data_IF_501370510920
#
_entry.id   IF_501370510920
#
_cell.length_a   1.000
_cell.length_b   1.000
_cell.length_c   1.000
_cell.angle_alpha   90.00
_cell.angle_beta   90.00
_cell.angle_gamma   90.00
#
_symmetry.space_group_name_H-M   'P 1'
#
loop_
_entity.id
_entity.type
_entity.pdbx_description
1 polymer ?
#
# COMPACT_ATOMS: atom_id res chain seq x y z
N UNK A 1 4.44 -15.62 -1.47
CA UNK A 1 4.79 -15.39 0.01
C UNK A 1 3.77 -13.87 0.56
N UNK A 2 2.73 -13.36 1.38
CA UNK A 2 2.05 -12.25 1.25
C UNK A 2 2.51 -11.09 2.32
N UNK A 3 3.36 -10.10 1.94
CA UNK A 3 3.37 -8.79 2.76
C UNK A 3 2.16 -7.66 2.94
N UNK A 4 2.43 -7.23 3.64
CA UNK A 4 1.66 -5.96 4.47
C UNK A 4 2.46 -4.85 4.45
N UNK A 5 1.58 -4.13 3.34
CA UNK A 5 2.62 -2.76 3.27
C UNK A 5 2.25 -1.42 4.13
N UNK A 6 2.78 -1.05 4.88
CA UNK A 6 1.40 0.08 5.88
C UNK A 6 2.65 1.18 5.46
N UNK A 7 1.55 2.34 5.08
CA UNK A 7 2.34 3.78 4.13
C UNK A 7 1.23 4.91 5.26
N UNK A 8 2.12 5.47 6.09
CA UNK A 8 1.30 6.48 6.42
C UNK A 8 2.65 7.97 5.70
N UNK A 9 0.62 8.80 5.07
CA UNK A 9 1.30 10.15 4.63
C UNK A 9 1.75 11.08 5.66
N UNK A 10 2.28 12.15 5.28
CA UNK A 10 2.77 13.31 5.29
C UNK A 10 1.73 14.20 5.50
N UNK A 11 1.92 14.87 6.96
CA UNK A 11 1.18 15.58 7.34
C UNK A 11 0.67 16.64 6.18
N UNK A 12 -0.43 17.26 6.20
CA UNK A 12 -1.09 18.01 4.78
C UNK A 12 -1.19 17.65 3.51
N UNK A 13 -1.16 16.31 3.56
CA UNK A 13 -1.16 16.02 1.70
C UNK A 13 -1.82 15.27 1.14
N UNK A 14 -2.88 15.72 1.97
CA UNK A 14 -4.22 14.82 1.17
C UNK A 14 -4.24 15.40 -0.25
N UNK A 15 -4.17 16.83 -0.29
CA UNK A 15 -4.25 17.17 -2.42
C UNK A 15 -3.25 16.66 -2.97
N UNK A 16 -1.76 16.09 -2.59
CA UNK A 16 -1.24 15.26 -3.19
C UNK A 16 -1.70 13.79 -3.42
N UNK A 17 -2.16 13.62 -2.35
CA UNK A 17 -2.77 12.01 -2.41
C UNK A 17 -3.68 11.84 -3.44
N UNK A 18 -4.30 13.33 -3.46
CA UNK A 18 -5.47 12.65 -4.57
C UNK A 18 -5.09 13.27 -6.11
N UNK A 19 -4.58 13.84 -6.21
CA UNK A 19 -3.34 14.17 -7.53
C UNK A 19 -3.14 13.14 -7.85
N UNK A 20 -2.04 12.14 -6.84
CA UNK A 20 -1.14 11.05 -7.77
C UNK A 20 -2.33 9.81 -7.43
N UNK A 21 -3.45 9.71 -6.98
CA UNK A 21 -4.21 8.58 -6.91
C UNK A 21 -4.53 7.78 -8.35
N UNK A 22 -4.53 8.79 -9.30
CA UNK A 22 -4.63 7.62 -10.69
C UNK A 22 -3.58 7.12 -11.01
N UNK A 23 -2.17 7.60 -10.87
CA UNK A 23 -0.93 6.84 -11.34
C UNK A 23 -1.45 5.78 -10.37
N UNK A 24 -1.15 5.76 -9.14
CA UNK A 24 -0.88 4.52 -7.59
C UNK A 24 -2.22 3.57 -8.63
N UNK A 25 -3.17 3.87 -8.68
CA UNK A 25 -4.05 2.94 -9.35
C UNK A 25 -4.00 1.93 -10.33
N UNK A 26 -3.29 2.50 -11.09
CA UNK A 26 -2.77 2.44 -12.59
C UNK A 26 -1.47 1.53 -12.14
N UNK A 27 -0.58 2.03 -11.09
CA UNK A 27 0.75 0.71 -10.75
C UNK A 27 0.46 -0.23 -10.49
N UNK A 28 -0.85 -0.30 -9.22
CA UNK A 28 -1.80 -1.43 -8.73
C UNK A 28 -1.83 -2.47 -9.62
N UNK A 29 -1.93 -2.03 -10.72
CA UNK A 29 -3.04 -3.42 -11.51
C UNK A 29 -1.61 -4.46 -12.26
N UNK A 30 -0.80 -3.54 -12.09
CA UNK A 30 0.64 -4.05 -12.39
C UNK A 30 1.44 -5.41 -11.43
N UNK A 31 1.15 -5.13 -10.13
CA UNK A 31 1.41 -6.11 -8.94
C UNK A 31 0.02 -7.08 -8.87
N UNK A 32 0.69 -7.99 -8.00
CA UNK A 32 -0.26 -8.74 -7.32
C UNK A 32 -0.59 -8.17 -6.24
N UNK A 33 -1.44 -7.67 -5.99
CA UNK A 33 -2.26 -7.59 -5.13
C UNK A 33 -3.83 -8.19 -4.51
N UNK A 34 -3.73 -8.65 -3.50
CA UNK A 34 -4.64 -9.37 -2.70
C UNK A 34 -5.79 -8.42 -1.93
N UNK A 35 -5.30 -7.20 -1.96
CA UNK A 35 -6.42 -6.39 -1.06
C UNK A 35 -5.66 -4.99 -0.66
N UNK A 36 -6.14 -3.79 -0.92
CA UNK A 36 -5.93 -2.47 -0.31
C UNK A 36 -6.79 -1.48 -0.50
N UNK A 37 -6.78 -1.10 0.52
CA UNK A 37 -7.50 0.53 0.89
C UNK A 37 -6.99 1.67 1.75
N UNK A 38 -7.26 2.80 2.16
CA UNK A 38 -6.47 3.93 2.51
C UNK A 38 -7.19 3.64 3.93
N UNK A 39 -5.67 3.96 4.86
CA UNK A 39 -6.24 4.09 6.44
C UNK A 39 -6.89 5.52 6.40
N UNK A 40 -7.62 5.78 7.23
CA UNK A 40 -8.69 7.24 7.14
C UNK A 40 -8.28 7.93 8.82
N UNK A 41 -8.36 9.21 8.56
CA UNK A 41 -7.84 9.92 9.62
C UNK A 41 -9.83 10.35 10.60
N UNK A 42 -9.58 11.00 11.26
CA UNK A 42 -10.86 11.63 12.55
C UNK A 42 -11.91 12.32 11.33
N UNK A 43 -11.77 12.55 10.49
CA UNK A 43 -12.75 13.17 9.48
C UNK A 43 -13.20 12.55 8.36
N UNK A 44 -12.57 11.25 8.56
CA UNK A 44 -13.03 10.39 6.93
C UNK A 44 -12.00 10.63 5.99
N UNK A 45 -10.84 11.53 5.87
CA UNK A 45 -9.66 11.51 5.02
C UNK A 45 -8.97 10.31 4.72
N UNK A 46 -8.37 9.88 3.92
CA UNK A 46 -7.08 9.28 3.66
C UNK A 46 -5.94 10.06 3.91
N UNK A 47 -5.22 9.29 4.98
CA UNK A 47 -4.19 9.47 5.24
C UNK A 47 -3.27 8.81 5.77
N UNK A 48 -3.43 7.77 4.63
CA UNK A 48 -2.46 6.07 4.62
C UNK A 48 -3.07 4.75 3.81
N UNK A 49 -2.39 3.54 4.10
CA UNK A 49 -2.42 2.97 2.73
C UNK A 49 -2.16 1.51 3.54
N UNK A 50 -3.41 0.77 3.07
CA UNK A 50 -2.49 -0.57 3.79
C UNK A 50 -2.92 -1.34 2.10
N UNK A 51 -2.13 -2.14 2.01
CA UNK A 51 -1.78 -2.91 0.22
C UNK A 51 -1.28 -4.50 0.71
N UNK A 52 -2.26 -5.19 0.22
CA UNK A 52 -1.54 -6.81 0.81
C UNK A 52 -0.80 -7.27 -0.57
N UNK A 53 0.31 -7.83 -0.78
CA UNK A 53 0.80 -7.93 -1.89
C UNK A 53 1.19 -9.36 -1.71
N UNK A 54 1.87 -10.66 -3.03
CA UNK A 54 2.35 -11.53 -2.94
C UNK A 54 3.53 -11.21 -3.68
N UNK A 55 4.91 -11.29 -3.18
CA UNK A 55 6.40 -11.18 -3.62
C UNK A 55 7.32 -12.41 -3.43
N UNK A 56 8.35 -12.75 -3.81
CA UNK A 56 9.00 -13.97 -3.59
C UNK A 56 9.58 -13.67 -2.08
N UNK A 57 9.99 -12.53 -1.67
CA UNK A 57 10.90 -12.45 -0.62
C UNK A 57 10.42 -10.94 -0.03
N UNK A 58 11.25 -10.17 1.15
CA UNK A 58 11.13 -9.33 1.56
C UNK A 58 11.88 -8.10 0.95
N UNK A 59 12.68 -8.31 0.04
CA UNK A 59 13.33 -7.39 -0.50
C UNK A 59 12.68 -7.08 -1.87
N UNK A 60 12.09 -7.84 -2.88
CA UNK A 60 11.17 -8.01 -3.84
C UNK A 60 9.99 -7.13 -3.10
N UNK A 61 9.63 -7.10 -2.07
CA UNK A 61 8.35 -6.82 -1.05
C UNK A 61 8.78 -5.09 -0.97
N UNK A 62 9.53 -4.78 -0.63
CA UNK A 62 10.18 -3.83 -0.51
C UNK A 62 10.36 -2.68 -1.66
N UNK A 63 10.90 -3.28 -2.55
CA UNK A 63 10.82 -3.02 -4.06
C UNK A 63 9.98 -2.23 -4.71
N UNK A 64 8.67 -3.11 -4.65
CA UNK A 64 7.18 -3.06 -5.01
C UNK A 64 6.76 -1.82 -4.41
N UNK A 65 6.94 -1.57 -3.26
CA UNK A 65 6.45 -0.91 -1.99
C UNK A 65 6.93 0.80 -2.73
N UNK A 66 8.33 0.48 -2.94
CA UNK A 66 9.08 1.81 -3.27
C UNK A 66 8.73 2.57 -4.80
N UNK A 67 8.42 1.61 -5.45
CA UNK A 67 7.83 1.95 -7.21
C UNK A 67 6.66 1.91 -6.99
N UNK A 68 5.83 2.03 -6.08
CA UNK A 68 4.28 3.17 -6.13
C UNK A 68 4.74 4.62 -6.34
N UNK A 69 3.48 4.93 -7.32
CA UNK A 69 3.65 6.71 -7.44
C UNK A 69 3.68 7.13 -6.30
N UNK A 70 2.93 6.84 -4.97
CA UNK A 70 2.63 7.52 -3.80
C UNK A 70 3.84 7.57 -3.38
N UNK A 71 4.65 6.83 -3.38
CA UNK A 71 6.16 6.84 -2.62
C UNK A 71 6.88 7.47 -3.43
N UNK A 72 7.16 7.56 -4.98
CA UNK A 72 8.23 8.42 -5.62
C UNK A 72 7.63 9.96 -5.65
N UNK A 73 6.36 10.51 -5.26
CA UNK A 73 5.89 11.65 -5.75
C UNK A 73 6.02 11.79 -4.01
N UNK A 74 6.98 10.88 -2.57
CA UNK A 74 6.83 11.76 -1.58
C UNK A 74 5.88 11.86 -0.76
N UNK A 75 4.91 11.12 -0.97
CA UNK A 75 3.22 11.54 -0.18
C UNK A 75 3.76 10.91 1.26
N UNK A 76 4.61 9.69 1.29
CA UNK A 76 4.77 8.82 2.58
C UNK A 76 5.56 9.53 3.60
N UNK A 77 5.54 9.23 5.02
CA UNK A 77 6.79 10.03 5.98
C UNK A 77 6.98 8.26 6.65
N UNK A 78 6.49 7.26 5.97
CA UNK A 78 7.09 5.81 6.70
C UNK A 78 6.21 4.94 5.72
N UNK A 79 7.12 4.11 5.47
CA UNK A 79 6.55 2.79 5.03
C UNK A 79 6.98 1.38 5.65
N UNK A 80 5.96 0.37 5.86
CA UNK A 80 6.83 -0.70 6.82
C UNK A 80 5.93 -1.60 5.69
N UNK A 81 6.98 -2.47 5.39
CA UNK A 81 6.54 -3.94 4.93
C UNK A 81 6.90 -4.99 5.83
N UNK A 82 5.80 -5.92 5.82
CA UNK A 82 5.73 -7.06 7.23
C UNK A 82 5.22 -8.47 5.91
N UNK A 83 5.92 -9.05 6.22
CA UNK A 83 5.48 -11.15 6.24
C UNK A 83 4.17 -10.77 7.16
N UNK A 84 3.02 -11.08 5.97
CA UNK A 84 1.94 -11.56 6.50
C UNK A 84 1.33 -12.62 6.39
N UNK A 85 0.79 -13.44 6.93
CA UNK A 85 -0.24 -14.89 6.47
C UNK A 85 -1.70 -14.52 6.88
N UNK A 86 -2.44 -14.92 6.08
CA UNK A 86 -3.65 -14.51 5.91
C UNK A 86 -4.14 -15.82 6.12
N UNK A 87 -4.43 -16.18 7.66
CA UNK A 87 -5.83 -17.04 7.99
C UNK A 87 -7.00 -17.55 8.48
N UNK A 88 -7.55 -16.23 8.37
CA UNK A 88 -8.91 -16.07 8.43
C UNK A 88 -9.62 -15.74 7.39
N UNK A 89 -10.52 -16.31 6.58
CA UNK A 89 -11.12 -15.73 5.56
C UNK A 89 -10.25 -15.58 4.14
N UNK A 90 -9.60 -16.55 4.47
CA UNK A 90 -8.43 -16.38 2.87
C UNK A 90 -9.15 -17.14 1.96
N UNK A 91 -9.64 -16.09 0.59
CA UNK A 91 -10.69 -16.45 -0.37
C UNK A 91 -9.87 -17.74 -0.99
N UNK A 92 -8.35 -17.63 -1.23
CA UNK A 92 -7.52 -18.88 -1.71
C UNK A 92 -7.64 -20.27 -1.40
N UNK A 93 -8.00 -20.20 0.50
CA UNK A 93 -7.95 -21.60 0.94
C UNK A 93 -8.76 -21.98 0.98
N UNK A 94 -9.32 -23.58 1.11
CA UNK A 94 -10.60 -24.38 0.87
C UNK A 94 -10.46 -25.45 2.19
#
# INVERSE_FOLDING_TARGET
MLFAVICTDKPNSLDLRMATRPAHLTYLETVDVKGAGPFLDASGNPNGSLVIIEAADQAEAQAIAGRDPYAMAGLFASIEVRPWKWLIKNPETK
#
